data_IF_106825812628
#
_entry.id   IF_106825812628
#
_cell.length_a   1.000
_cell.length_b   1.000
_cell.length_c   1.000
_cell.angle_alpha   90.00
_cell.angle_beta   90.00
_cell.angle_gamma   90.00
#
_symmetry.space_group_name_H-M   'P 1'
#
loop_
_entity.id
_entity.type
_entity.pdbx_description
1 polymer ?
#
# COMPACT_ATOMS: atom_id res chain seq x y z
N UNK A 1 -39.82 20.39 28.84
CA UNK A 1 -39.18 19.58 28.13
C UNK A 1 -38.29 19.76 27.22
N UNK A 2 -36.94 20.06 27.69
CA UNK A 2 -35.84 20.32 27.15
C UNK A 2 -35.12 19.70 26.03
N UNK A 3 -34.30 20.38 24.77
CA UNK A 3 -33.95 19.72 23.59
C UNK A 3 -33.14 18.52 24.08
N UNK A 4 -32.78 18.30 25.29
CA UNK A 4 -31.53 17.21 25.58
C UNK A 4 -32.37 16.46 26.31
N UNK A 5 -33.13 15.81 26.38
CA UNK A 5 -34.53 15.32 27.17
C UNK A 5 -34.99 14.20 26.35
N UNK A 6 -35.48 15.19 25.25
CA UNK A 6 -36.39 14.42 24.13
C UNK A 6 -34.67 14.06 23.25
N UNK A 7 -33.91 13.99 22.70
CA UNK A 7 -33.03 13.05 22.72
C UNK A 7 -32.48 12.02 23.56
N UNK A 8 -31.94 11.92 24.71
CA UNK A 8 -32.10 10.69 25.45
C UNK A 8 -33.60 9.90 25.88
N UNK A 9 -35.14 10.88 25.33
CA UNK A 9 -36.22 9.82 25.15
C UNK A 9 -36.05 8.47 23.65
N UNK A 10 -35.40 9.74 22.71
CA UNK A 10 -35.36 8.79 21.19
C UNK A 10 -34.62 8.03 21.21
N UNK A 11 -32.77 7.98 21.93
CA UNK A 11 -32.28 7.25 21.86
C UNK A 11 -32.54 5.89 22.68
N UNK A 12 -32.72 6.52 23.30
CA UNK A 12 -33.54 4.67 24.23
C UNK A 12 -34.63 4.07 23.94
N UNK A 13 -35.75 4.97 22.72
CA UNK A 13 -36.71 4.28 21.66
C UNK A 13 -36.08 3.97 20.71
N UNK A 14 -34.92 4.28 20.15
CA UNK A 14 -34.21 3.21 18.92
C UNK A 14 -33.86 2.18 19.73
N UNK A 15 -32.95 2.35 20.72
CA UNK A 15 -32.30 0.81 21.22
C UNK A 15 -33.13 -0.08 21.76
N UNK A 16 -34.35 0.19 22.32
CA UNK A 16 -35.12 -0.94 22.78
C UNK A 16 -36.13 -1.38 21.65
N UNK A 17 -36.19 -0.69 20.53
CA UNK A 17 -36.82 -1.07 19.02
C UNK A 17 -35.47 -1.87 18.37
N UNK A 18 -34.34 -1.35 18.69
CA UNK A 18 -33.21 -2.14 18.05
C UNK A 18 -33.19 -3.75 18.70
N UNK A 19 -33.36 -3.54 20.41
CA UNK A 19 -33.21 -4.72 21.02
C UNK A 19 -34.40 -6.07 21.04
N UNK A 20 -35.74 -5.04 20.32
CA UNK A 20 -37.10 -6.26 19.63
C UNK A 20 -36.36 -6.59 18.81
N UNK A 21 -35.94 -5.53 17.76
CA UNK A 21 -35.45 -6.79 16.50
C UNK A 21 -34.90 -7.65 16.48
N UNK A 22 -33.21 -7.46 17.49
CA UNK A 22 -32.17 -8.55 17.88
C UNK A 22 -33.07 -10.00 18.19
N UNK A 23 -33.70 -9.41 19.57
CA UNK A 23 -34.29 -10.64 19.92
C UNK A 23 -35.25 -11.33 18.71
N UNK A 24 -36.19 -10.60 18.37
CA UNK A 24 -36.88 -11.67 16.74
C UNK A 24 -36.17 -12.50 16.14
N UNK A 25 -34.85 -11.75 15.70
CA UNK A 25 -33.99 -12.24 14.68
C UNK A 25 -32.97 -13.66 15.31
N UNK A 26 -33.02 -13.51 16.90
CA UNK A 26 -32.43 -14.44 17.34
C UNK A 26 -32.78 -15.89 17.62
N UNK A 27 -34.38 -15.57 18.12
CA UNK A 27 -35.78 -16.79 17.98
C UNK A 27 -35.91 -17.48 16.92
N UNK A 28 -35.94 -16.64 16.15
CA UNK A 28 -35.94 -17.28 14.56
C UNK A 28 -34.53 -17.80 13.84
N UNK A 29 -33.75 -17.35 14.63
CA UNK A 29 -32.38 -18.43 14.34
C UNK A 29 -32.26 -19.48 15.05
N UNK A 30 -33.06 -19.27 16.18
CA UNK A 30 -32.69 -20.39 17.04
C UNK A 30 -33.89 -21.62 16.38
N UNK A 31 -35.26 -21.31 16.15
CA UNK A 31 -35.90 -22.31 15.29
C UNK A 31 -35.26 -22.55 14.10
N UNK A 32 -34.28 -21.88 13.41
CA UNK A 32 -34.08 -22.66 12.18
C UNK A 32 -32.67 -23.58 12.36
N UNK A 33 -31.78 -23.47 13.87
CA UNK A 33 -30.96 -23.91 14.49
C UNK A 33 -31.51 -25.61 14.60
N UNK A 34 -32.58 -25.35 15.48
CA UNK A 34 -33.10 -26.48 16.15
C UNK A 34 -33.63 -27.73 15.04
N UNK A 35 -34.55 -27.04 13.82
CA UNK A 35 -34.74 -27.39 12.74
C UNK A 35 -34.02 -28.25 12.19
N UNK A 36 -32.82 -27.67 11.41
CA UNK A 36 -31.12 -28.14 11.35
C UNK A 36 -30.83 -29.58 11.92
N UNK A 37 -30.84 -29.04 13.73
CA UNK A 37 -30.37 -30.45 13.90
C UNK A 37 -31.04 -31.56 14.03
N UNK A 38 -32.44 -31.47 13.97
CA UNK A 38 -33.68 -32.42 13.60
C UNK A 38 -33.56 -33.16 12.51
N UNK A 39 -33.03 -32.03 11.24
CA UNK A 39 -32.82 -32.75 9.62
C UNK A 39 -31.73 -33.12 9.82
N UNK A 40 -30.89 -32.85 10.41
CA UNK A 40 -28.97 -33.47 9.50
C UNK A 40 -28.55 -33.58 10.86
N UNK A 41 -28.95 -33.46 12.17
CA UNK A 41 -28.08 -33.95 13.40
C UNK A 41 -26.88 -33.01 13.39
N UNK A 42 -27.14 -31.91 12.83
CA UNK A 42 -25.93 -30.52 13.30
C UNK A 42 -26.08 -29.67 13.83
N UNK A 43 -25.21 -30.50 15.09
CA UNK A 43 -25.23 -28.97 16.64
C UNK A 43 -24.98 -28.02 16.36
N UNK A 44 -25.22 -27.04 17.60
CA UNK A 44 -24.55 -25.63 17.57
C UNK A 44 -23.24 -25.66 17.42
N UNK A 45 -22.37 -26.34 18.27
CA UNK A 45 -21.36 -26.66 18.02
C UNK A 45 -20.74 -26.67 16.51
N UNK A 46 -21.02 -27.73 15.40
CA UNK A 46 -20.60 -27.87 14.68
C UNK A 46 -20.77 -26.37 13.42
N UNK A 47 -22.16 -25.88 13.42
CA UNK A 47 -22.18 -24.28 13.26
C UNK A 47 -21.06 -23.25 13.48
N UNK A 48 -20.73 -23.34 14.95
CA UNK A 48 -19.86 -22.15 15.75
C UNK A 48 -18.59 -22.68 14.44
N UNK A 49 -18.06 -24.19 14.75
CA UNK A 49 -16.66 -24.45 14.34
C UNK A 49 -16.79 -23.79 12.86
N UNK A 50 -18.11 -24.20 12.34
CA UNK A 50 -17.64 -24.07 10.40
C UNK A 50 -17.95 -22.39 9.95
N UNK A 51 -18.64 -21.58 11.25
CA UNK A 51 -18.30 -20.45 11.16
C UNK A 51 -17.10 -20.32 11.30
N UNK A 52 -16.31 -20.36 12.78
CA UNK A 52 -14.46 -19.67 13.15
C UNK A 52 -13.74 -20.28 11.81
N UNK A 53 -13.86 -21.27 11.36
CA UNK A 53 -13.19 -22.19 9.98
C UNK A 53 -13.57 -20.98 8.88
N UNK A 54 -14.41 -20.83 8.51
CA UNK A 54 -15.24 -19.96 7.47
C UNK A 54 -14.60 -18.68 7.49
N UNK A 55 -14.42 -17.88 8.89
CA UNK A 55 -13.84 -16.80 9.27
C UNK A 55 -12.50 -16.68 8.86
N UNK A 56 -12.09 -17.97 9.66
CA UNK A 56 -10.84 -18.00 9.47
C UNK A 56 -9.60 -18.04 8.11
N UNK A 57 -10.60 -19.20 6.91
CA UNK A 57 -10.40 -19.14 5.34
C UNK A 57 -10.50 -17.71 4.96
N UNK A 58 -11.57 -17.07 5.41
CA UNK A 58 -11.65 -15.76 4.65
C UNK A 58 -10.71 -14.61 4.97
N UNK A 59 -9.95 -14.91 6.11
CA UNK A 59 -9.21 -13.87 6.79
C UNK A 59 -7.69 -14.66 5.78
N UNK A 60 -7.33 -15.76 5.99
CA UNK A 60 -6.43 -15.92 5.39
C UNK A 60 -5.95 -15.83 3.98
N UNK A 61 -7.63 -15.66 2.85
CA UNK A 61 -7.62 -15.37 1.51
C UNK A 61 -7.31 -14.05 1.18
N UNK A 62 -7.71 -13.55 2.19
CA UNK A 62 -7.74 -11.65 2.35
C UNK A 62 -6.40 -11.51 2.54
N UNK A 63 -5.42 -11.91 3.58
CA UNK A 63 -4.16 -12.12 3.87
C UNK A 63 -3.31 -12.58 2.84
N UNK A 64 -3.78 -13.22 1.83
CA UNK A 64 -2.60 -13.78 0.26
C UNK A 64 -3.32 -12.91 -0.65
N UNK A 65 -4.93 -12.41 -0.86
CA UNK A 65 -4.91 -11.45 -1.97
C UNK A 65 -4.24 -9.98 -1.42
N UNK A 66 -4.10 -9.86 -0.51
CA UNK A 66 -3.23 -8.66 0.24
C UNK A 66 -1.86 -8.26 -0.01
N UNK A 67 -1.66 -9.65 -0.15
CA UNK A 67 0.07 -9.75 0.06
C UNK A 67 0.51 -9.90 -1.85
N UNK A 68 -0.10 -10.76 -2.43
CA UNK A 68 -0.38 -10.54 -3.97
C UNK A 68 -0.02 -9.14 -4.53
N UNK A 69 -1.13 -8.39 -4.03
CA UNK A 69 -1.58 -7.16 -4.14
C UNK A 69 -0.25 -6.55 -4.11
N UNK A 70 0.58 -6.21 -2.55
CA UNK A 70 1.21 -5.68 -2.41
C UNK A 70 2.72 -6.20 -3.11
N UNK A 71 2.49 -7.21 -3.60
CA UNK A 71 3.64 -7.68 -4.42
C UNK A 71 3.38 -6.90 -6.22
N UNK A 72 2.45 -7.16 -6.35
CA UNK A 72 1.87 -6.13 -7.43
C UNK A 72 2.30 -4.84 -7.12
N UNK A 73 2.04 -3.95 -6.59
CA UNK A 73 2.10 -2.44 -6.25
C UNK A 73 4.00 -2.22 -6.00
N UNK A 74 4.62 -3.52 -5.56
CA UNK A 74 5.75 -3.18 -5.59
C UNK A 74 6.67 -3.27 -7.26
N UNK A 75 5.98 -4.51 -7.66
CA UNK A 75 6.43 -4.15 -9.36
C UNK A 75 5.80 -3.16 -10.08
N UNK A 76 5.15 -2.21 -10.05
CA UNK A 76 4.65 -1.36 -10.36
C UNK A 76 5.33 -0.34 -10.15
N UNK A 77 5.69 -0.03 -8.34
CA UNK A 77 6.81 1.19 -8.11
C UNK A 77 7.88 1.08 -9.14
N UNK A 78 8.47 -0.14 -9.26
CA UNK A 78 9.98 -0.34 -9.61
C UNK A 78 10.05 -0.25 -11.12
N UNK A 79 8.99 0.08 -11.87
CA UNK A 79 8.42 0.06 -13.21
C UNK A 79 8.56 1.46 -13.36
N UNK A 80 7.91 2.33 -12.58
CA UNK A 80 7.53 3.57 -12.00
C UNK A 80 9.10 4.24 -11.94
N UNK A 81 10.38 3.61 -10.81
CA UNK A 81 11.27 4.29 -10.03
C UNK A 81 12.47 4.03 -11.91
N UNK A 82 12.33 2.87 -12.72
CA UNK A 82 12.74 2.80 -13.58
C UNK A 82 12.72 3.85 -15.37
N UNK A 83 11.34 4.11 -15.15
CA UNK A 83 10.72 4.70 -16.26
C UNK A 83 11.30 6.49 -15.41
N UNK A 84 11.26 6.97 -14.43
CA UNK A 84 11.74 8.16 -13.97
C UNK A 84 13.03 8.22 -14.22
N UNK A 85 14.17 7.10 -13.69
CA UNK A 85 15.32 7.60 -14.24
C UNK A 85 16.12 7.23 -15.71
N UNK A 86 14.97 6.78 -16.21
CA UNK A 86 15.25 6.63 -18.10
C UNK A 86 15.17 8.21 -18.02
N UNK A 87 13.92 8.38 -17.60
CA UNK A 87 13.65 9.83 -18.33
C UNK A 87 14.61 11.14 -17.69
N UNK A 88 15.63 10.82 -16.45
CA UNK A 88 16.50 11.99 -16.05
C UNK A 88 17.74 11.49 -17.14
N UNK A 89 17.80 10.14 -17.43
CA UNK A 89 19.40 9.87 -18.42
C UNK A 89 18.68 10.63 -19.19
N UNK A 90 17.68 10.73 -20.15
CA UNK A 90 17.42 10.94 -21.78
C UNK A 90 17.36 12.29 -21.69
N UNK A 91 17.20 13.06 -20.24
CA UNK A 91 17.41 14.81 -20.37
C UNK A 91 18.86 14.83 -19.67
N UNK A 92 19.48 14.12 -19.16
CA UNK A 92 20.74 14.75 -19.33
C UNK A 92 21.66 14.25 -20.48
N UNK A 93 21.19 13.42 -21.24
CA UNK A 93 22.18 13.12 -22.95
C UNK A 93 20.99 14.11 -23.31
N UNK A 94 20.19 14.63 -23.57
CA UNK A 94 19.26 15.82 -24.00
C UNK A 94 20.43 17.79 -23.43
N UNK A 95 20.51 17.43 -22.50
CA UNK A 95 21.11 18.79 -21.91
C UNK A 95 23.26 18.76 -22.61
N UNK A 96 23.68 17.83 -22.42
CA UNK A 96 24.40 17.14 -23.04
C UNK A 96 24.51 17.26 -24.59
N UNK A 97 23.37 16.85 -25.26
CA UNK A 97 23.23 16.96 -26.74
C UNK A 97 22.71 18.45 -26.97
N UNK A 98 22.89 19.29 -25.91
CA UNK A 98 22.72 20.77 -26.50
C UNK A 98 23.41 21.18 -26.08
N UNK A 99 24.20 21.26 -25.37
CA UNK A 99 25.87 21.52 -25.14
C UNK A 99 26.45 21.10 -26.33
N UNK A 100 26.26 19.73 -26.88
CA UNK A 100 27.27 19.12 -28.27
C UNK A 100 26.25 19.78 -29.20
N UNK A 101 24.94 20.36 -29.44
CA UNK A 101 24.40 21.24 -30.52
C UNK A 101 24.40 22.43 -30.41
N UNK A 102 24.64 23.00 -29.98
CA UNK A 102 25.71 24.24 -30.24
C UNK A 102 26.63 24.71 -31.01
N UNK A 103 27.49 23.00 -31.29
CA UNK A 103 27.77 22.41 -32.60
C UNK A 103 27.64 21.78 -33.86
N UNK A 104 25.98 21.58 -34.07
CA UNK A 104 25.84 20.83 -34.75
C UNK A 104 23.76 21.03 -34.46
N UNK A 105 22.70 21.29 -35.48
CA UNK A 105 21.52 21.21 -35.18
C UNK A 105 20.31 20.32 -34.49
N UNK A 106 19.12 20.72 -34.56
CA UNK A 106 18.59 20.27 -33.55
C UNK A 106 17.48 19.10 -34.00
N UNK A 107 16.93 18.53 -33.73
CA UNK A 107 15.13 17.29 -33.86
C UNK A 107 15.65 16.30 -32.92
N UNK A 108 15.05 15.39 -31.99
CA UNK A 108 13.31 15.63 -31.57
C UNK A 108 12.91 15.45 -30.58
N UNK A 109 12.39 15.76 -29.37
CA UNK A 109 11.85 15.02 -28.24
C UNK A 109 10.31 15.15 -27.88
N UNK A 110 9.92 14.14 -27.96
CA UNK A 110 8.37 14.03 -27.68
C UNK A 110 7.92 12.38 -27.73
N UNK A 111 7.47 12.28 -26.60
CA UNK A 111 7.21 11.03 -25.75
C UNK A 111 7.67 10.52 -25.23
N UNK A 112 6.98 10.76 -23.73
CA UNK A 112 5.55 11.24 -23.63
C UNK A 112 5.25 10.98 -22.16
N UNK A 113 4.46 12.34 -21.95
CA UNK A 113 3.57 11.97 -20.21
C UNK A 113 2.75 10.92 -20.37
N UNK A 114 1.97 9.89 -21.30
CA UNK A 114 1.14 9.03 -21.44
C UNK A 114 1.55 7.72 -20.45
N UNK A 115 2.72 6.93 -20.71
CA UNK A 115 3.38 5.90 -20.09
C UNK A 115 2.89 6.26 -18.40
N UNK A 116 3.39 7.13 -17.90
CA UNK A 116 3.33 7.41 -16.61
C UNK A 116 1.74 7.68 -15.83
N UNK A 117 0.76 8.47 -16.81
CA UNK A 117 -0.48 8.12 -16.65
C UNK A 117 -1.41 6.46 -16.17
N UNK A 118 -0.60 5.75 -17.75
CA UNK A 118 -1.01 4.63 -17.81
C UNK A 118 -0.83 3.17 -16.52
N UNK A 119 0.62 4.16 -16.01
CA UNK A 119 0.78 3.12 -14.81
C UNK A 119 0.14 3.74 -13.56
N UNK A 120 0.18 4.60 -13.19
CA UNK A 120 -1.05 5.45 -12.34
C UNK A 120 -2.20 4.59 -12.23
N UNK A 121 -2.93 4.69 -13.45
CA UNK A 121 -4.15 3.73 -13.65
C UNK A 121 -4.28 2.23 -13.43
N UNK A 122 -2.92 2.13 -14.39
CA UNK A 122 -2.94 0.57 -13.56
C UNK A 122 -2.90 0.26 -12.03
N UNK A 123 -2.20 1.01 -11.67
CA UNK A 123 -2.02 1.00 -9.74
C UNK A 123 -3.62 1.34 -9.41
N UNK A 124 -4.56 2.05 -10.03
CA UNK A 124 -5.85 2.52 -9.60
C UNK A 124 -6.45 1.09 -9.71
N UNK A 125 -5.94 0.28 -10.80
CA UNK A 125 -7.59 -0.56 -11.09
C UNK A 125 -6.81 -1.39 -10.36
N UNK A 126 -5.27 -2.06 -10.09
CA UNK A 126 -4.81 -3.13 -8.75
C UNK A 126 -5.98 -2.55 -7.22
N UNK A 127 -6.23 -1.50 -6.95
CA UNK A 127 -6.48 -0.76 -5.79
C UNK A 127 -7.85 -1.02 -5.73
N UNK A 128 -8.34 -1.04 -6.73
CA UNK A 128 -10.14 -1.62 -6.79
C UNK A 128 -10.62 -2.99 -6.89
N UNK A 129 -9.23 -3.44 -6.86
CA UNK A 129 -9.59 -5.07 -6.74
C UNK A 129 -9.51 -5.46 -5.51
N UNK A 130 -8.68 -4.88 -5.05
CA UNK A 130 -8.37 -5.37 -3.62
C UNK A 130 -9.44 -4.91 -2.34
N UNK A 131 -10.67 -4.14 -2.92
CA UNK A 131 -11.55 -3.54 -2.19
C UNK A 131 -11.03 -2.35 -0.93
N UNK A 132 -12.42 -1.43 -0.42
CA UNK A 132 -11.78 -0.57 0.23
C UNK A 132 -11.51 -0.72 2.01
N UNK A 133 -12.48 -2.02 2.34
CA UNK A 133 -12.08 -2.52 3.42
C UNK A 133 -10.51 -3.22 3.71
N UNK A 134 -9.55 -3.79 3.24
CA UNK A 134 -8.55 -4.10 3.08
C UNK A 134 -7.81 -3.24 2.96
N UNK A 135 -7.52 -2.01 2.27
CA UNK A 135 -6.86 -0.90 1.89
C UNK A 135 -6.68 -0.10 2.86
N UNK A 136 -8.24 0.32 4.06
CA UNK A 136 -8.33 0.71 5.00
C UNK A 136 -7.59 -0.04 6.55
N UNK A 137 -7.31 -1.36 6.27
CA UNK A 137 -6.56 -1.85 7.44
C UNK A 137 -5.01 -1.95 7.23
N UNK A 138 -4.67 -1.98 5.73
CA UNK A 138 -3.53 -1.80 5.61
C UNK A 138 -3.13 -0.46 5.76
N UNK A 139 -3.66 0.56 5.60
CA UNK A 139 -3.43 2.17 5.65
C UNK A 139 -3.57 2.66 7.31
N UNK A 140 -4.39 2.18 8.08
CA UNK A 140 -4.92 2.56 9.40
C UNK A 140 -5.90 3.68 8.93
N UNK A 141 -6.65 3.97 8.22
CA UNK A 141 -7.67 5.39 8.01
C UNK A 141 -9.21 5.12 8.09
N UNK A 142 -9.28 4.25 9.10
CA UNK A 142 -10.92 3.85 9.23
C UNK A 142 -11.42 4.84 10.06
N UNK A 143 -11.24 6.41 10.16
CA UNK A 143 -12.01 7.44 10.53
C UNK A 143 -12.74 8.70 9.58
N UNK A 144 -11.81 8.48 8.28
CA UNK A 144 -12.47 9.80 7.33
C UNK A 144 -13.69 9.25 6.83
N UNK A 145 -14.44 9.85 6.00
CA UNK A 145 -15.40 9.79 5.09
C UNK A 145 -15.43 8.87 4.06
N UNK A 146 -15.95 7.71 3.45
CA UNK A 146 -15.91 7.05 2.20
C UNK A 146 -14.99 7.69 1.24
N UNK A 147 -15.53 8.72 0.66
CA UNK A 147 -14.67 9.06 -0.36
C UNK A 147 -13.15 9.47 -0.16
N UNK A 148 -12.93 10.43 0.89
CA UNK A 148 -11.90 10.82 1.68
C UNK A 148 -10.67 9.69 1.98
N UNK A 149 -11.40 8.61 2.18
CA UNK A 149 -10.76 7.62 2.93
C UNK A 149 -9.84 6.92 2.00
N UNK A 150 -10.41 6.23 0.93
CA UNK A 150 -10.19 5.37 -0.58
C UNK A 150 -8.79 6.27 -1.52
N UNK A 151 -9.03 7.90 -1.06
CA UNK A 151 -8.16 8.48 -1.90
C UNK A 151 -7.07 8.82 -1.46
N UNK A 152 -6.99 8.88 0.13
CA UNK A 152 -5.68 8.52 0.86
C UNK A 152 -4.91 7.61 1.34
N UNK A 153 -5.47 6.34 1.00
CA UNK A 153 -5.29 4.79 1.71
C UNK A 153 -4.41 4.78 -0.14
N UNK A 154 -4.91 4.96 -1.20
CA UNK A 154 -4.18 4.40 -2.16
C UNK A 154 -2.58 5.12 -2.22
N UNK A 155 -2.21 6.17 -1.95
CA UNK A 155 -0.98 6.60 -1.96
C UNK A 155 0.05 6.06 -0.92
N UNK A 156 -0.71 5.91 0.39
CA UNK A 156 -0.35 5.64 1.45
C UNK A 156 0.25 4.34 1.51
N UNK A 157 -0.65 3.14 0.14
CA UNK A 157 0.13 2.15 -0.15
C UNK A 157 1.42 1.75 -0.60
N UNK A 158 1.32 3.30 -1.73
CA UNK A 158 2.90 3.15 -2.48
C UNK A 158 3.79 3.52 -1.69
N UNK A 159 3.90 4.43 -0.85
CA UNK A 159 4.52 4.86 0.28
C UNK A 159 5.05 4.10 1.14
N UNK A 160 4.52 3.19 1.73
CA UNK A 160 4.43 2.09 2.30
C UNK A 160 5.45 0.92 1.59
N UNK A 161 4.56 0.45 0.39
CA UNK A 161 5.67 -0.46 -0.21
C UNK A 161 6.81 0.41 -0.69
N UNK A 162 7.72 1.79 -0.95
CA UNK A 162 8.76 2.57 -1.51
C UNK A 162 9.01 2.30 0.06
N UNK A 163 8.89 2.52 1.40
CA UNK A 163 9.68 2.72 2.28
C UNK A 163 10.20 1.56 2.87
N UNK A 164 9.41 0.38 2.59
CA UNK A 164 10.18 -1.34 2.68
C UNK A 164 11.16 -1.29 1.44
N UNK A 165 11.01 -1.06 0.50
CA UNK A 165 12.03 -1.06 -0.49
C UNK A 165 13.40 -0.43 0.13
N UNK A 166 13.04 1.22 0.04
CA UNK A 166 14.23 1.88 0.96
C UNK A 166 14.84 1.03 2.05
N UNK A 167 14.32 0.70 2.82
CA UNK A 167 14.62 -0.05 4.27
C UNK A 167 15.64 -1.45 3.85
N UNK A 168 15.15 -2.09 2.58
CA UNK A 168 15.68 -3.75 2.16
C UNK A 168 17.02 -3.04 1.75
N UNK A 169 16.93 -1.63 0.59
CA UNK A 169 18.74 -1.44 -0.21
C UNK A 169 19.24 -0.66 1.19
N UNK A 170 19.06 -0.33 2.26
CA UNK A 170 19.65 0.18 3.36
C UNK A 170 20.22 -1.25 4.06
N UNK A 171 19.54 -1.88 4.38
CA UNK A 171 20.35 -3.28 4.70
C UNK A 171 20.61 -3.97 3.94
N UNK A 172 21.09 -3.93 2.47
CA UNK A 172 21.45 -3.97 1.86
C UNK A 172 23.19 -3.69 1.51
N UNK A 173 23.15 -2.42 1.91
CA UNK A 173 24.30 -1.27 1.98
C UNK A 173 24.96 -1.73 3.37
N UNK A 174 24.63 -1.91 4.49
CA UNK A 174 25.39 -2.44 5.40
C UNK A 174 25.65 -3.45 5.88
N UNK A 175 24.91 -4.60 4.92
CA UNK A 175 25.78 -6.31 5.19
C UNK A 175 26.65 -6.33 4.43
N UNK A 176 26.58 -5.27 2.95
CA UNK A 176 27.64 -5.18 2.21
C UNK A 176 28.61 -4.91 2.81
N UNK A 177 28.78 -3.70 3.45
CA UNK A 177 29.76 -3.06 4.14
C UNK A 177 30.30 -3.84 5.26
N UNK A 178 29.52 -4.82 5.95
CA UNK A 178 29.79 -5.44 6.61
C UNK A 178 30.53 -6.74 6.13
N UNK A 179 30.68 -6.91 5.00
CA UNK A 179 30.73 -8.44 4.35
C UNK A 179 32.61 -8.08 3.46
N UNK A 180 32.60 -6.53 3.29
CA UNK A 180 33.92 -5.83 2.55
C UNK A 180 34.72 -5.81 3.65
N UNK A 181 34.30 -5.28 4.96
CA UNK A 181 35.27 -5.65 5.88
C UNK A 181 36.13 -6.50 6.26
N UNK A 182 35.62 -7.71 6.16
CA UNK A 182 36.49 -9.33 6.06
C UNK A 182 36.94 -9.99 4.50
N UNK A 183 36.96 -9.15 3.50
CA UNK A 183 37.60 -9.74 2.28
C UNK A 183 38.72 -9.06 2.05
N UNK A 184 39.69 -10.44 1.69
CA UNK A 184 41.27 -10.26 1.60
C UNK A 184 41.28 -10.09 0.63
N UNK A 185 42.64 -10.12 -0.39
CA UNK A 185 42.79 -10.08 -1.87
C UNK A 185 42.22 -8.82 -3.02
N UNK A 186 42.99 -8.52 -3.82
CA UNK A 186 43.47 -7.10 -4.38
C UNK A 186 41.80 -7.50 -5.04
N UNK A 187 41.54 -8.68 -5.96
CA UNK A 187 40.63 -8.77 -6.85
C UNK A 187 39.05 -9.43 -5.95
N UNK A 188 39.21 -9.61 -4.77
CA UNK A 188 38.03 -9.44 -4.27
C UNK A 188 37.84 -7.57 -3.73
N UNK A 189 38.86 -7.54 -3.38
CA UNK A 189 38.12 -5.61 -3.06
C UNK A 189 37.44 -4.85 -4.26
N UNK A 190 38.51 -5.73 -5.44
CA UNK A 190 37.85 -4.99 -6.68
C UNK A 190 36.75 -5.29 -6.98
N UNK A 191 35.95 -6.40 -6.29
CA UNK A 191 34.80 -6.88 -6.81
C UNK A 191 33.71 -5.71 -5.77
N UNK A 192 34.42 -6.22 -4.87
CA UNK A 192 33.45 -5.35 -3.38
C UNK A 192 33.39 -3.95 -3.41
N UNK A 193 34.46 -3.18 -4.14
CA UNK A 193 34.07 -1.96 -4.75
C UNK A 193 32.97 -1.50 -5.80
N UNK A 194 32.93 -2.52 -6.61
CA UNK A 194 31.80 -2.17 -7.87
C UNK A 194 30.65 -2.24 -7.08
N UNK A 195 30.51 -3.45 -6.34
CA UNK A 195 29.21 -3.77 -5.74
C UNK A 195 28.99 -2.85 -4.77
N UNK A 196 29.72 -1.94 -3.97
CA UNK A 196 29.69 -0.73 -3.14
C UNK A 196 28.88 0.14 -4.22
N UNK A 197 29.14 0.85 -5.10
CA UNK A 197 28.80 1.50 -6.30
C UNK A 197 27.74 1.43 -6.33
N UNK A 198 27.23 -0.14 -7.17
CA UNK A 198 26.09 -0.47 -7.29
C UNK A 198 24.81 -0.25 -6.29
N UNK A 199 25.47 -0.63 -5.25
CA UNK A 199 24.66 -0.27 -4.19
C UNK A 199 23.93 0.66 -3.53
N UNK A 200 24.64 1.57 -3.32
CA UNK A 200 24.96 3.20 -3.16
C UNK A 200 23.99 3.57 -3.92
N UNK A 201 24.58 3.37 -5.21
CA UNK A 201 23.31 3.90 -6.46
C UNK A 201 21.61 3.48 -6.08
N UNK A 202 21.72 2.18 -6.02
CA UNK A 202 20.21 1.85 -5.63
C UNK A 202 19.62 2.15 -4.79
N UNK A 203 20.72 2.14 -3.53
CA UNK A 203 19.87 3.12 -2.38
C UNK A 203 19.61 4.52 -2.44
N UNK A 204 20.25 5.46 -3.24
CA UNK A 204 20.35 6.24 -3.36
C UNK A 204 18.49 6.74 -4.59
N UNK A 205 18.80 6.15 -5.62
CA UNK A 205 17.47 5.69 -6.61
C UNK A 205 16.21 5.32 -5.39
N UNK A 206 15.86 4.49 -4.57
CA UNK A 206 15.16 3.91 -3.72
C UNK A 206 14.63 4.94 -2.78
N UNK A 207 15.80 5.80 -2.19
CA UNK A 207 15.67 6.93 -1.27
C UNK A 207 14.81 8.17 -2.05
N UNK A 208 14.78 8.29 -2.98
CA UNK A 208 14.64 10.04 -4.43
C UNK A 208 13.12 9.51 -4.30
N UNK A 209 12.57 8.09 -4.75
CA UNK A 209 11.26 7.57 -5.10
C UNK A 209 10.75 7.37 -4.10
N UNK A 210 11.12 7.43 -2.53
CA UNK A 210 10.33 7.84 -1.41
C UNK A 210 9.68 8.68 -1.05
N UNK A 211 11.09 9.46 -0.97
CA UNK A 211 11.06 11.04 -0.87
C UNK A 211 9.83 11.69 -1.80
N UNK A 212 10.16 11.46 -3.35
CA UNK A 212 8.93 12.09 -3.85
C UNK A 212 7.47 11.53 -3.66
N UNK A 213 7.22 10.45 -3.51
CA UNK A 213 5.94 9.92 -2.99
C UNK A 213 5.90 10.64 -2.05
N UNK A 214 6.24 10.54 -0.62
CA UNK A 214 5.71 11.68 0.59
C UNK A 214 5.40 12.89 0.14
N UNK A 215 6.71 13.83 -0.48
CA UNK A 215 6.35 15.04 -1.07
C UNK A 215 4.47 15.17 -1.47
N UNK A 216 4.70 14.40 -2.25
CA UNK A 216 3.21 14.54 -3.11
C UNK A 216 2.00 14.09 -2.23
N UNK A 217 2.26 13.24 -1.53
CA UNK A 217 0.77 13.02 -0.55
C UNK A 217 0.58 13.89 0.62
N UNK A 218 2.30 14.41 1.05
CA UNK A 218 2.43 15.53 2.40
C UNK A 218 1.15 16.95 1.61
N UNK A 219 1.83 17.52 0.16
CA UNK A 219 0.98 18.35 -0.81
C UNK A 219 -0.31 18.35 -0.98
N UNK A 220 -0.73 17.01 -1.51
CA UNK A 220 -2.14 16.61 -1.64
C UNK A 220 -3.12 16.93 -0.34
N UNK A 221 -2.87 16.10 0.75
CA UNK A 221 -3.44 15.80 1.70
C UNK A 221 -3.37 16.72 3.13
N UNK A 222 -2.58 17.28 3.32
CA UNK A 222 -2.06 18.10 4.66
C UNK A 222 -2.53 16.95 5.49
N UNK A 223 -1.55 15.98 5.60
CA UNK A 223 -2.04 15.09 6.77
C UNK A 223 -1.20 15.42 8.21
N UNK A 224 -1.66 15.13 9.70
CA UNK A 224 -1.56 15.53 10.90
C UNK A 224 -1.17 13.77 10.94
N UNK A 225 -0.02 13.31 11.36
CA UNK A 225 1.22 13.92 11.61
C UNK A 225 2.12 14.02 9.67
N UNK A 226 2.51 15.25 9.00
CA UNK A 226 3.51 14.67 8.31
C UNK A 226 4.06 13.44 8.07
N UNK A 227 4.04 12.59 6.97
CA UNK A 227 4.92 11.40 6.62
C UNK A 227 6.88 12.27 6.53
N UNK A 228 7.49 11.99 7.33
CA UNK A 228 9.31 12.23 7.68
C UNK A 228 9.97 11.98 6.34
N UNK A 229 10.56 12.33 5.95
CA UNK A 229 11.60 12.57 4.78
C UNK A 229 12.72 12.78 5.40
N UNK A 230 13.13 11.17 5.65
CA UNK A 230 14.36 10.80 5.95
C UNK A 230 15.58 11.38 5.26
N UNK A 231 16.78 11.91 6.25
CA UNK A 231 17.71 12.16 5.59
C UNK A 231 18.79 10.63 5.55
N UNK A 232 19.75 10.57 4.08
CA UNK A 232 20.76 9.67 3.80
C UNK A 232 21.73 9.28 4.66
#
# INVERSE_FOLDING_TARGET
MHRNERGRHNSAARSLKHLQQTQKKLLAARCILRQLDRQHGHTEEYFKNQCERKKAIQSQTISQSSADYLEHVAELVDLEEQLVAAQDKLETMDKNKRSRRRRRKHRHASGGPNTLVLLEKAIECVTEKLGDAELCELTGTSGASNVERYARAKPLVKIRVAKGKLLGAKVGVIEHRRRASHARGTNVQKKMNTLRLLKNTKLRQKHATYIRLAKQYNEQFAPDPSLATPTL
#
